data_IF_766021347907
#
_entry.id   IF_766021347907
#
_cell.length_a   1.000
_cell.length_b   1.000
_cell.length_c   1.000
_cell.angle_alpha   90.00
_cell.angle_beta   90.00
_cell.angle_gamma   90.00
#
_symmetry.space_group_name_H-M   'P 1'
#
loop_
_entity.id
_entity.type
_entity.pdbx_description
1 polymer ?
#
# COMPACT_ATOMS: atom_id res chain seq x y z
N UNK A 1 10.19 -23.28 37.33
CA UNK A 1 9.29 -22.55 36.28
C UNK A 1 9.13 -21.10 36.06
N UNK A 2 9.74 -20.17 36.01
CA UNK A 2 9.99 -18.53 36.43
C UNK A 2 9.02 -17.81 36.22
N UNK A 3 9.13 -16.94 37.05
CA UNK A 3 8.51 -15.80 36.57
C UNK A 3 8.83 -14.80 35.61
N UNK A 4 9.50 -15.18 35.06
CA UNK A 4 9.88 -14.26 33.88
C UNK A 4 9.79 -15.30 32.48
N UNK A 5 9.09 -16.10 32.12
CA UNK A 5 8.25 -17.40 31.42
C UNK A 5 6.81 -16.64 30.83
N UNK A 6 6.26 -16.40 32.21
CA UNK A 6 4.69 -15.61 32.17
C UNK A 6 4.87 -14.20 32.12
N UNK A 7 6.21 -13.63 32.31
CA UNK A 7 6.51 -12.33 31.95
C UNK A 7 6.24 -12.04 30.37
N UNK A 8 7.47 -12.74 29.80
CA UNK A 8 7.68 -12.81 28.32
C UNK A 8 6.17 -13.57 27.42
N UNK A 9 5.45 -14.38 27.74
CA UNK A 9 4.06 -14.26 26.86
C UNK A 9 3.11 -13.46 27.46
N UNK A 10 3.17 -12.73 28.63
CA UNK A 10 2.21 -11.74 28.58
C UNK A 10 2.51 -10.36 27.30
N UNK A 11 4.10 -9.89 27.54
CA UNK A 11 4.73 -9.56 26.48
C UNK A 11 4.64 -9.94 25.34
N UNK A 12 4.60 -10.80 24.66
CA UNK A 12 4.28 -11.75 23.45
C UNK A 12 2.61 -11.62 23.34
N UNK A 13 1.87 -11.54 23.85
CA UNK A 13 0.32 -11.09 24.00
C UNK A 13 0.04 -9.85 23.72
N UNK A 14 0.64 -9.18 24.37
CA UNK A 14 0.56 -7.27 24.45
C UNK A 14 1.21 -6.59 23.62
N UNK A 15 2.03 -7.42 22.73
CA UNK A 15 2.12 -6.87 21.53
C UNK A 15 1.41 -7.16 20.67
N UNK A 16 0.67 -6.01 20.58
CA UNK A 16 0.12 -6.02 18.87
C UNK A 16 1.03 -6.59 18.12
N UNK A 17 0.70 -7.69 16.95
CA UNK A 17 1.77 -7.37 15.92
C UNK A 17 1.74 -6.10 14.96
N UNK A 18 2.44 -5.27 15.49
CA UNK A 18 3.01 -4.06 14.92
C UNK A 18 3.52 -4.37 13.79
N UNK A 19 2.42 -4.92 12.85
CA UNK A 19 2.98 -5.05 10.98
C UNK A 19 3.73 -3.57 10.90
N UNK A 20 4.86 -3.90 10.37
CA UNK A 20 5.86 -3.12 9.51
C UNK A 20 5.25 -2.64 8.23
N UNK A 21 5.47 -1.29 7.82
CA UNK A 21 4.70 -0.90 6.98
C UNK A 21 5.06 -1.46 5.70
N UNK A 22 6.21 -2.20 5.59
CA UNK A 22 5.88 -3.23 4.26
C UNK A 22 5.28 -4.30 4.05
N UNK A 23 4.84 -4.59 5.55
CA UNK A 23 3.76 -6.03 5.54
C UNK A 23 2.61 -5.18 5.53
N UNK A 24 2.12 -4.85 5.80
CA UNK A 24 0.72 -3.63 5.47
C UNK A 24 0.57 -3.36 3.91
N UNK A 25 1.49 -3.29 3.10
CA UNK A 25 1.36 -2.65 1.79
C UNK A 25 1.62 -4.06 0.77
N UNK A 26 2.35 -5.21 1.42
CA UNK A 26 2.03 -6.62 0.80
C UNK A 26 0.70 -7.01 1.21
N UNK A 27 0.35 -7.22 2.40
CA UNK A 27 -1.33 -7.64 2.82
C UNK A 27 -1.83 -6.79 2.15
N UNK A 28 -1.82 -5.45 1.82
CA UNK A 28 -2.67 -4.70 0.41
C UNK A 28 -2.93 -5.13 -0.90
N UNK A 29 -1.52 -5.68 -1.29
CA UNK A 29 -1.14 -5.72 -2.29
C UNK A 29 -1.88 -7.46 -2.95
N UNK A 30 -1.69 -8.14 -2.08
CA UNK A 30 -2.25 -9.27 -2.18
C UNK A 30 -4.02 -9.20 -2.01
N UNK A 31 -4.48 -8.34 -1.76
CA UNK A 31 -5.91 -8.24 -1.99
C UNK A 31 -6.46 -7.56 -3.16
N UNK A 32 -5.28 -6.89 -3.71
CA UNK A 32 -5.82 -5.89 -5.19
C UNK A 32 -5.73 -7.33 -6.17
N UNK A 33 -6.75 -6.77 -6.97
CA UNK A 33 -7.28 -7.31 -8.68
C UNK A 33 -5.44 -7.49 -9.17
N UNK A 34 -4.93 -8.06 -10.34
CA UNK A 34 -4.29 -7.99 -11.00
C UNK A 34 -4.30 -6.72 -11.85
N UNK A 35 -5.21 -6.55 -12.21
CA UNK A 35 -5.70 -5.46 -13.08
C UNK A 35 -5.03 -4.09 -12.30
N UNK A 36 -5.71 -4.19 -11.21
CA UNK A 36 -5.16 -2.82 -10.80
C UNK A 36 -3.86 -2.37 -10.28
N UNK A 37 -3.37 -3.66 -10.01
CA UNK A 37 -1.74 -3.57 -10.13
C UNK A 37 -0.73 -3.26 -10.95
N UNK A 38 -1.57 -4.02 -12.32
CA UNK A 38 -0.70 -3.31 -13.23
C UNK A 38 -0.89 -1.62 -13.73
N UNK A 39 -2.18 -1.24 -13.84
CA UNK A 39 -2.39 -0.05 -13.46
C UNK A 39 -1.70 0.76 -12.85
N UNK A 40 -1.53 0.64 -11.43
CA UNK A 40 -0.58 1.18 -10.72
C UNK A 40 0.87 1.31 -10.92
N UNK A 41 1.83 0.11 -10.73
CA UNK A 41 2.40 -0.07 -11.70
C UNK A 41 2.95 0.39 -12.83
N UNK A 42 2.34 0.62 -13.87
CA UNK A 42 2.64 1.28 -15.09
C UNK A 42 2.42 2.41 -15.14
N UNK A 43 1.77 3.12 -14.35
CA UNK A 43 1.39 4.39 -13.94
C UNK A 43 2.78 4.99 -12.98
N UNK A 44 2.92 3.91 -12.35
CA UNK A 44 4.57 4.72 -11.82
C UNK A 44 5.83 4.29 -12.50
N UNK A 45 5.88 3.27 -13.11
CA UNK A 45 7.01 3.00 -14.31
C UNK A 45 7.19 4.53 -14.79
N UNK A 46 5.98 5.20 -15.16
CA UNK A 46 5.71 6.34 -16.18
C UNK A 46 6.09 7.67 -15.45
N UNK A 47 6.10 7.68 -14.32
CA UNK A 47 6.81 8.72 -13.60
C UNK A 47 7.94 8.35 -13.54
N UNK A 48 8.62 7.29 -12.79
CA UNK A 48 9.99 6.87 -13.26
C UNK A 48 11.08 7.83 -14.25
N UNK A 49 10.40 6.79 -15.55
CA UNK A 49 10.90 7.12 -16.80
C UNK A 49 10.93 9.01 -17.21
N UNK A 50 9.49 9.29 -16.97
CA UNK A 50 9.94 10.80 -16.88
C UNK A 50 10.94 11.42 -16.25
N UNK A 51 11.81 11.00 -15.04
CA UNK A 51 12.89 11.70 -14.48
C UNK A 51 12.48 12.86 -13.94
N UNK A 52 10.93 12.83 -13.10
CA UNK A 52 10.19 13.41 -12.79
C UNK A 52 10.35 13.53 -11.24
N UNK A 53 11.82 14.34 -10.36
CA UNK A 53 11.41 14.68 -9.43
C UNK A 53 10.95 16.05 -9.41
N UNK A 54 10.90 16.82 -9.61
CA UNK A 54 10.41 18.38 -10.66
C UNK A 54 8.90 18.22 -11.11
N UNK A 55 8.62 17.15 -12.03
CA UNK A 55 7.32 17.29 -12.38
C UNK A 55 5.88 16.67 -10.98
N UNK A 56 5.39 17.74 -10.80
CA UNK A 56 4.47 16.75 -9.62
C UNK A 56 3.39 16.14 -9.53
N UNK A 57 2.81 15.34 -9.05
CA UNK A 57 1.70 14.62 -9.03
C UNK A 57 0.79 15.14 -10.24
N UNK A 58 0.72 16.32 -9.85
CA UNK A 58 -1.21 16.99 -10.55
C UNK A 58 -0.15 17.21 -12.18
N UNK A 59 0.79 17.73 -12.47
CA UNK A 59 1.58 17.96 -13.43
C UNK A 59 1.31 16.49 -14.51
N UNK A 60 1.79 15.45 -13.61
CA UNK A 60 1.63 14.04 -14.18
C UNK A 60 0.83 13.81 -14.26
N UNK A 61 -0.52 13.26 -14.04
CA UNK A 61 -1.98 13.36 -13.77
C UNK A 61 -2.78 14.35 -15.01
N UNK A 62 -2.06 14.84 -15.10
CA UNK A 62 -2.53 16.02 -16.51
C UNK A 62 -2.10 15.91 -17.41
N UNK A 63 -1.07 14.89 -17.64
CA UNK A 63 -0.69 13.75 -19.25
C UNK A 63 -1.04 12.88 -19.44
N UNK A 64 -1.99 12.26 -18.38
CA UNK A 64 -2.49 11.31 -18.81
C UNK A 64 -4.02 11.23 -19.69
N UNK A 65 -4.48 10.51 -20.34
CA UNK A 65 -5.77 10.77 -20.89
C UNK A 65 -6.61 10.47 -19.70
N UNK A 66 -8.54 10.51 -19.77
CA UNK A 66 -8.92 10.92 -19.07
C UNK A 66 -9.31 9.56 -18.75
N UNK A 67 -9.30 8.56 -19.72
CA UNK A 67 -9.26 6.99 -18.75
C UNK A 67 -8.48 6.51 -18.40
N UNK A 68 -7.18 6.63 -18.83
CA UNK A 68 -6.29 6.31 -17.67
C UNK A 68 -6.17 7.07 -15.64
N UNK A 69 -6.31 8.03 -15.82
CA UNK A 69 -6.59 8.98 -14.96
C UNK A 69 -7.64 8.64 -13.95
N UNK A 70 -8.72 8.14 -14.49
CA UNK A 70 -9.74 7.37 -14.22
C UNK A 70 -9.52 6.00 -13.52
N UNK A 71 -8.57 4.83 -14.49
CA UNK A 71 -8.45 3.80 -13.67
C UNK A 71 -7.24 4.01 -12.76
N UNK A 72 -6.32 4.81 -13.10
CA UNK A 72 -5.48 4.72 -12.18
C UNK A 72 -6.22 5.61 -10.65
N UNK A 73 -6.81 6.34 -10.25
CA UNK A 73 -7.82 7.43 -9.75
C UNK A 73 -8.39 6.16 -8.63
N UNK A 74 -9.38 5.32 -9.94
CA UNK A 74 -10.13 3.71 -9.27
C UNK A 74 -8.95 2.92 -8.36
N UNK A 75 -7.87 2.75 -9.19
CA UNK A 75 -7.30 1.88 -8.27
C UNK A 75 -6.12 2.45 -7.08
N UNK A 76 -5.79 3.04 -7.39
CA UNK A 76 -5.66 4.25 -6.04
C UNK A 76 -6.55 4.25 -4.68
N UNK A 77 -7.43 4.76 -4.98
CA UNK A 77 -8.34 4.18 -3.86
C UNK A 77 -8.75 2.85 -3.64
N UNK A 78 -8.97 1.78 -4.25
CA UNK A 78 -9.14 0.41 -3.90
C UNK A 78 -7.35 -0.17 -3.35
N UNK A 79 -6.61 0.56 -3.82
CA UNK A 79 -4.84 0.06 -2.63
C UNK A 79 -5.51 1.23 -1.30
N UNK A 80 -5.87 2.30 -1.04
CA UNK A 80 -5.43 2.98 0.14
C UNK A 80 -7.06 2.44 0.84
N UNK A 81 -8.07 1.52 0.00
CA UNK A 81 -9.16 0.93 1.43
C UNK A 81 -8.30 -0.59 1.75
N UNK A 82 -7.55 -0.94 0.68
CA UNK A 82 -6.91 -2.50 1.02
C UNK A 82 -5.56 -1.76 2.24
N UNK A 83 -4.85 -0.82 2.14
CA UNK A 83 -3.95 -0.68 3.46
C UNK A 83 -4.88 0.05 4.75
N UNK A 84 -5.94 0.57 4.32
CA UNK A 84 -6.54 1.14 6.26
C UNK A 84 -6.98 -0.83 6.45
N UNK A 85 -7.50 -1.59 5.54
CA UNK A 85 -7.92 -2.65 5.83
C UNK A 85 -6.87 -3.70 6.79
N UNK A 86 -5.51 -3.57 5.66
CA UNK A 86 -4.25 -4.91 6.72
C UNK A 86 -4.07 -3.78 7.73
N UNK A 87 -4.16 -2.39 7.85
CA UNK A 87 -3.94 -1.74 9.39
C UNK A 87 -4.40 -1.82 10.30
N UNK A 88 -5.92 -2.43 10.15
CA UNK A 88 -7.38 -2.71 10.97
C UNK A 88 -7.03 -4.15 11.48
N UNK A 89 -6.00 -5.18 10.76
CA UNK A 89 -6.35 -6.25 10.69
C UNK A 89 -7.37 -7.18 10.66
N UNK A 90 -8.26 -6.61 9.44
CA UNK A 90 -9.36 -7.22 8.96
C UNK A 90 -9.44 -7.86 7.38
#
# INVERSE_FOLDING_TARGET
MGSVERRLRRLEAETPVVRTEEEIRAAACRRMSTEDLVVLEETLRRLEELDAPELGWEEFLGELSEEEREAFEQAYARYEEAIREAREGR
#
